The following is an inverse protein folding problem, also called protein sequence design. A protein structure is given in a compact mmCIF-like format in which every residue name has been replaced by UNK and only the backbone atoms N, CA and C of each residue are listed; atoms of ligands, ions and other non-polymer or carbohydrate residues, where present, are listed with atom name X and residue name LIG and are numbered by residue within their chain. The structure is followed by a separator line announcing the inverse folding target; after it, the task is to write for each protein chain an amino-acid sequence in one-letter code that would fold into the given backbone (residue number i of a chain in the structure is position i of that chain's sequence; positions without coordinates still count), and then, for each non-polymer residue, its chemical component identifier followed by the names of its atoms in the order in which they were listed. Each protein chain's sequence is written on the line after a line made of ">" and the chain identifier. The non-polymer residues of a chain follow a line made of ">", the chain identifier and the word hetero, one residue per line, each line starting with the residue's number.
data_IF_805148107527
#
_entry.id   IF_805148107527
#
_cell.length_a   1.000
_cell.length_b   1.000
_cell.length_c   1.000
_cell.angle_alpha   90.00
_cell.angle_beta   90.00
_cell.angle_gamma   90.00
#
_symmetry.space_group_name_H-M   'P 1'
#
loop_
_entity.id
_entity.type
_entity.pdbx_description
1 polymer ?
#
# COMPACT_ATOMS: atom_id res chain seq x y z
N UNK A 1 2.07 -18.15 1.54
CA UNK A 1 1.28 -17.27 0.70
C UNK A 1 1.17 -16.48 0.62
N UNK A 2 0.53 -15.74 -0.70
CA UNK A 2 0.65 -14.55 -0.67
C UNK A 2 -0.38 -13.11 0.56
N UNK A 3 -0.15 -12.06 0.66
CA UNK A 3 -0.74 -11.41 1.24
C UNK A 3 -1.05 -9.99 0.43
N UNK A 4 -2.19 -10.35 -0.36
CA UNK A 4 -2.71 -9.34 -1.19
C UNK A 4 -3.72 -8.17 -0.25
N UNK A 5 -4.81 -8.86 0.25
CA UNK A 5 -5.59 -7.97 0.76
C UNK A 5 -5.60 -8.46 2.60
N UNK A 6 -6.51 -7.01 3.33
CA UNK A 6 -6.18 -7.69 4.84
C UNK A 6 -7.03 -8.56 4.65
N UNK A 7 -7.11 -9.41 5.99
CA UNK A 7 -8.03 -10.11 6.44
C UNK A 7 -9.18 -9.09 7.27
N UNK A 8 -10.14 -10.10 7.20
CA UNK A 8 -11.57 -9.45 8.42
C UNK A 8 -11.06 -9.14 9.44
N UNK A 9 -10.66 -10.25 10.18
CA UNK A 9 -9.67 -10.40 11.14
C UNK A 9 -8.91 -9.61 11.85
N UNK A 10 -8.29 -9.30 10.41
CA UNK A 10 -6.95 -8.16 10.85
C UNK A 10 -7.73 -6.67 10.40
N UNK A 11 -8.60 -6.54 10.05
CA UNK A 11 -9.32 -5.06 9.58
C UNK A 11 -10.07 -4.77 10.83
N UNK A 12 -10.53 -5.95 11.42
CA UNK A 12 -11.57 -5.78 12.84
C UNK A 12 -11.00 -5.47 14.11
N UNK A 13 -9.27 -5.78 14.27
CA UNK A 13 -8.33 -5.93 15.04
C UNK A 13 -7.90 -4.17 15.14
N UNK A 14 -7.35 -3.30 13.94
CA UNK A 14 -7.16 -2.72 13.52
C UNK A 14 -8.02 -1.51 13.97
N UNK A 15 -9.66 -1.87 13.57
CA UNK A 15 -10.63 -0.78 14.24
C UNK A 15 -10.87 -0.92 15.67
N UNK A 16 -10.34 -1.78 16.46
CA UNK A 16 -10.42 -1.89 17.69
C UNK A 16 -9.40 -1.52 18.40
N UNK A 17 -8.10 -1.36 17.91
CA UNK A 17 -7.18 -0.58 18.56
C UNK A 17 -7.35 0.73 18.47
N UNK A 18 -8.18 1.47 17.67
CA UNK A 18 -8.99 2.72 17.94
C UNK A 18 -7.62 3.98 17.66
N UNK A 19 -6.43 3.76 16.82
CA UNK A 19 -5.55 4.63 16.75
C UNK A 19 -5.90 6.16 16.91
N UNK A 20 -5.58 6.81 17.71
CA UNK A 20 -5.56 8.41 18.06
C UNK A 20 -5.00 9.19 17.05
N UNK A 21 -5.43 9.71 16.53
CA UNK A 21 -4.62 10.40 15.41
C UNK A 21 -4.24 10.26 14.24
N UNK A 22 -3.33 10.84 13.32
CA UNK A 22 -2.57 10.57 12.08
C UNK A 22 -1.58 8.97 12.32
N UNK A 23 -2.39 8.49 10.97
CA UNK A 23 -1.63 7.17 11.23
C UNK A 23 -0.72 6.97 9.87
N UNK A 24 0.20 6.57 9.92
CA UNK A 24 1.05 5.96 8.84
C UNK A 24 1.22 4.63 8.73
N UNK A 25 1.09 4.26 6.80
CA UNK A 25 0.77 3.04 6.71
C UNK A 25 2.23 2.47 6.11
N UNK A 26 2.91 1.83 7.08
CA UNK A 26 4.50 1.28 5.99
C UNK A 26 3.71 -0.01 5.28
N UNK A 27 3.92 0.48 3.56
CA UNK A 27 3.89 -0.56 2.89
C UNK A 27 5.06 -1.44 2.14
N UNK A 28 5.21 -2.84 2.46
CA UNK A 28 6.31 -3.49 2.12
C UNK A 28 5.82 -4.34 0.56
N UNK A 29 6.55 -4.16 -0.38
CA UNK A 29 5.88 -4.79 -1.65
C UNK A 29 6.75 -5.36 -2.81
N UNK A 30 6.23 -6.57 -3.09
CA UNK A 30 7.15 -7.16 -3.72
C UNK A 30 6.54 -7.91 -5.18
N UNK A 31 6.73 -7.31 -6.40
CA UNK A 31 6.37 -7.28 -7.47
C UNK A 31 6.28 -8.33 -8.15
N UNK A 32 5.05 -8.72 -8.84
CA UNK A 32 5.41 -10.06 -10.09
C UNK A 32 6.87 -9.62 -11.26
N UNK A 33 7.25 -10.46 -11.85
CA UNK A 33 7.83 -9.97 -13.14
C UNK A 33 7.27 -9.77 -14.31
N UNK A 34 5.48 -10.50 -14.09
CA UNK A 34 4.82 -10.14 -15.28
C UNK A 34 3.35 -9.86 -14.09
N UNK A 35 2.79 -8.50 -14.57
CA UNK A 35 1.49 -8.58 -13.64
C UNK A 35 0.53 -9.31 -13.88
N UNK A 36 -0.09 -9.46 -13.44
CA UNK A 36 -1.34 -10.57 -13.72
C UNK A 36 -2.82 -9.98 -13.44
N UNK A 37 -3.38 -9.68 -14.87
CA UNK A 37 -4.43 -8.41 -14.38
C UNK A 37 -6.16 -9.50 -14.61
N UNK A 38 -5.79 -10.65 -14.79
CA UNK A 38 -6.75 -11.80 -14.60
C UNK A 38 -8.26 -11.07 -13.50
N UNK A 39 -7.69 -10.67 -12.61
CA UNK A 39 -8.78 -10.14 -11.52
C UNK A 39 -9.45 -8.70 -11.72
N UNK A 40 -8.75 -8.20 -12.87
CA UNK A 40 -9.17 -6.65 -13.20
C UNK A 40 -8.93 -6.45 -15.21
N UNK A 41 -9.36 -7.45 -15.66
CA UNK A 41 -9.20 -7.76 -17.46
C UNK A 41 -9.73 -6.19 -17.87
N UNK A 42 -10.13 -5.17 -18.03
CA UNK A 42 -10.90 -4.16 -18.14
C UNK A 42 -9.35 -3.11 -17.91
N UNK A 43 -8.47 -3.50 -17.12
CA UNK A 43 -7.64 -2.44 -16.96
C UNK A 43 -6.09 -3.14 -17.21
N UNK A 44 -6.42 -4.11 -17.98
CA UNK A 44 -5.11 -4.93 -18.67
C UNK A 44 -4.42 -4.15 -19.84
N UNK A 45 -3.43 -3.75 -19.98
CA UNK A 45 -2.59 -2.79 -20.90
C UNK A 45 -2.69 -4.15 -22.15
N UNK A 46 -2.68 -3.79 -23.49
CA UNK A 46 -2.26 -4.30 -24.48
C UNK A 46 -1.38 -5.19 -25.27
N UNK A 47 -0.84 -5.26 -24.25
CA UNK A 47 1.38 -5.67 -24.12
C UNK A 47 1.28 -6.41 -22.48
N UNK A 48 2.19 -7.17 -22.11
CA UNK A 48 2.48 -7.39 -21.14
C UNK A 48 3.30 -6.57 -20.47
N UNK A 49 2.93 -6.04 -19.51
CA UNK A 49 4.10 -5.47 -18.30
C UNK A 49 4.17 -5.43 -17.18
N UNK A 50 5.81 -5.40 -16.40
CA UNK A 50 6.07 -5.99 -15.31
C UNK A 50 5.26 -5.57 -14.02
N UNK A 51 5.26 -6.00 -13.33
CA UNK A 51 4.16 -5.78 -11.83
C UNK A 51 5.08 -4.41 -11.56
N UNK A 52 6.11 -3.77 -12.00
CA UNK A 52 6.65 -2.56 -11.35
C UNK A 52 5.54 -0.95 -12.18
N UNK A 53 5.78 -1.42 -13.31
CA UNK A 53 5.31 -0.30 -14.01
C UNK A 53 3.88 -0.41 -14.15
N UNK A 54 2.95 -1.62 -13.58
CA UNK A 54 1.78 -2.03 -12.96
C UNK A 54 1.10 -0.91 -11.77
N UNK A 55 2.45 -1.44 -11.01
CA UNK A 55 2.25 -0.39 -9.69
C UNK A 55 2.67 1.14 -9.73
N UNK A 56 3.31 1.30 -10.95
CA UNK A 56 3.54 3.09 -11.29
C UNK A 56 1.97 3.28 -11.83
N UNK A 57 1.18 2.83 -12.86
CA UNK A 57 -0.24 3.03 -12.91
C UNK A 57 -0.76 2.99 -11.77
N UNK A 58 -1.34 2.01 -10.54
CA UNK A 58 -1.85 2.08 -9.66
C UNK A 58 -1.21 3.62 -8.89
N UNK A 59 -0.10 3.82 -8.20
CA UNK A 59 0.16 4.95 -8.15
C UNK A 59 -0.07 6.35 -8.96
N UNK A 60 0.02 6.44 -9.92
CA UNK A 60 -0.71 7.52 -11.04
C UNK A 60 -1.95 7.95 -10.56
N UNK A 61 -3.23 6.60 -10.41
CA UNK A 61 -4.24 6.57 -10.34
C UNK A 61 -4.34 7.19 -8.73
N UNK A 62 -3.81 6.48 -8.09
CA UNK A 62 -4.40 6.63 -6.75
C UNK A 62 -3.80 7.88 -6.06
N UNK A 63 -2.82 8.88 -6.43
CA UNK A 63 -2.34 9.81 -5.88
C UNK A 63 -3.15 11.07 -5.48
N UNK A 64 -3.90 11.55 -6.44
CA UNK A 64 -5.26 12.42 -6.86
C UNK A 64 -5.91 12.22 -5.34
N UNK A 65 -6.50 10.97 -5.36
CA UNK A 65 -7.90 10.70 -4.38
C UNK A 65 -7.25 10.39 -2.96
N UNK A 66 -5.97 10.10 -2.87
CA UNK A 66 -4.78 10.61 -1.71
C UNK A 66 -5.26 11.98 -1.45
N UNK A 67 -4.53 12.52 -1.73
CA UNK A 67 -4.47 13.96 -1.78
C UNK A 67 -5.74 14.89 -1.55
N UNK A 68 -6.84 14.66 -2.21
CA UNK A 68 -8.33 15.12 -1.78
C UNK A 68 -8.73 14.40 -0.69
N UNK A 69 -8.11 13.26 0.03
CA UNK A 69 -8.70 12.73 0.65
C UNK A 69 -7.69 13.32 2.29
N UNK A 70 -6.86 14.21 1.87
CA UNK A 70 -5.99 14.79 3.21
C UNK A 70 -4.86 13.91 3.62
N UNK A 71 -4.98 12.83 2.89
CA UNK A 71 -3.91 11.70 2.96
C UNK A 71 -2.19 12.35 2.48
N UNK A 72 -1.23 11.96 2.30
CA UNK A 72 -0.05 12.53 1.69
C UNK A 72 0.68 11.03 1.40
N UNK A 73 1.34 10.91 0.80
CA UNK A 73 2.51 10.02 -0.05
C UNK A 73 3.63 11.02 0.78
N UNK A 74 4.49 10.17 1.80
CA UNK A 74 5.58 10.65 2.22
C UNK A 74 6.95 9.79 2.00
N UNK A 75 6.69 8.97 1.14
CA UNK A 75 7.85 8.43 1.02
C UNK A 75 7.31 7.21 0.27
N UNK A 76 8.22 6.99 -1.15
CA UNK A 76 8.14 5.89 -2.27
C UNK A 76 9.48 5.57 -2.35
N UNK A 77 10.31 4.17 -2.27
CA UNK A 77 11.44 4.00 -2.45
C UNK A 77 11.07 2.57 -2.96
N UNK A 78 12.97 2.61 -3.71
CA UNK A 78 13.44 1.53 -4.16
C UNK A 78 14.05 0.46 -3.05
N UNK A 79 13.27 -0.30 -3.08
CA UNK A 79 13.86 -1.38 -2.47
C UNK A 79 15.03 -2.62 -2.63
N UNK A 80 15.54 -3.56 -1.90
CA UNK A 80 16.53 -4.78 -1.82
C UNK A 80 16.65 -5.65 -0.91
N UNK A 81 17.73 -6.34 -0.99
CA UNK A 81 18.10 -7.33 0.12
C UNK A 81 18.09 -6.38 1.35
N UNK A 82 18.06 -7.26 2.57
CA UNK A 82 17.84 -7.06 3.80
C UNK A 82 19.29 -6.46 3.93
N UNK A 83 19.32 -5.43 5.24
CA UNK A 83 20.59 -5.34 5.73
C UNK A 83 20.75 -5.59 7.10
N UNK A 84 19.19 -5.71 7.73
CA UNK A 84 19.35 -6.96 8.99
C UNK A 84 18.00 -7.44 8.28
N UNK A 85 17.92 -8.57 8.85
CA UNK A 85 16.45 -9.52 8.65
C UNK A 85 16.80 -10.84 7.61
N UNK A 86 15.47 -11.98 7.21
CA UNK A 86 15.45 -13.10 7.05
C UNK A 86 16.28 -12.71 5.13
N UNK A 87 17.30 -13.98 4.83
CA UNK A 87 17.63 -13.44 3.77
C UNK A 87 16.32 -14.06 2.63
N UNK A 88 15.75 -14.65 2.97
CA UNK A 88 14.66 -15.37 2.54
C UNK A 88 13.46 -14.03 1.83
N UNK A 89 13.37 -13.37 2.48
CA UNK A 89 12.72 -11.97 2.41
C UNK A 89 13.24 -11.35 1.54
N UNK A 90 12.53 -10.63 0.82
CA UNK A 90 12.94 -9.26 -0.23
C UNK A 90 11.28 -8.04 -0.38
N UNK A 91 11.83 -7.25 -0.29
CA UNK A 91 11.02 -6.29 -1.03
C UNK A 91 11.23 -5.24 -2.28
N UNK A 92 10.90 -5.31 -3.15
CA UNK A 92 11.21 -4.03 -4.43
C UNK A 92 10.47 -3.11 -4.09
N UNK A 93 10.45 -2.70 -3.01
CA UNK A 93 9.64 -1.15 -2.92
C UNK A 93 8.99 -1.42 -1.36
N UNK A 94 9.23 0.12 -1.13
CA UNK A 94 8.72 0.53 0.44
C UNK A 94 8.57 1.57 0.64
N UNK A 95 6.89 2.43 1.12
CA UNK A 95 6.05 3.62 0.98
C UNK A 95 5.35 3.63 2.30
N UNK A 96 5.38 5.15 2.33
CA UNK A 96 4.96 5.27 3.80
C UNK A 96 3.73 6.42 3.45
N UNK A 97 2.51 6.22 3.40
CA UNK A 97 1.23 7.06 3.15
C UNK A 97 0.92 6.95 4.58
N UNK A 98 0.79 8.88 4.54
CA UNK A 98 0.28 8.84 5.73
C UNK A 98 -1.85 9.70 5.97
N UNK A 99 -2.54 9.28 6.49
CA UNK A 99 -4.03 9.65 6.79
C UNK A 99 -3.95 10.33 8.44
N UNK A 100 -4.86 11.20 8.20
CA UNK A 100 -5.32 12.49 9.23
C UNK A 100 -5.67 11.23 10.12
N UNK A 101 -6.01 10.14 10.14
CA UNK A 101 -7.16 9.16 11.10
C UNK A 101 -7.41 8.20 10.44
N UNK A 102 -7.77 7.08 11.27
CA UNK A 102 -8.03 5.72 10.93
C UNK A 102 -9.37 6.06 9.67
N UNK A 103 -10.46 6.93 10.76
CA UNK A 103 -11.46 7.10 9.57
C UNK A 103 -11.33 7.37 7.99
N UNK A 104 -10.19 8.45 8.05
CA UNK A 104 -9.96 9.00 6.77
C UNK A 104 -9.56 7.71 6.24
N UNK A 105 -8.35 7.09 6.44
CA UNK A 105 -8.11 5.94 5.36
C UNK A 105 -9.41 5.36 5.18
N UNK A 106 -10.09 4.64 6.17
CA UNK A 106 -11.04 3.92 5.42
C UNK A 106 -12.14 4.26 4.56
N UNK A 107 -12.44 5.81 4.77
CA UNK A 107 -13.38 6.88 3.87
C UNK A 107 -12.43 6.66 2.66
N UNK A 108 -11.01 6.73 2.47
CA UNK A 108 -10.03 6.82 1.48
C UNK A 108 -10.04 5.34 0.50
N UNK A 109 -9.98 4.22 1.50
CA UNK A 109 -10.11 2.86 0.57
C UNK A 109 -11.71 2.26 0.33
N UNK A 110 -12.70 2.88 0.73
CA UNK A 110 -13.98 2.84 0.22
C UNK A 110 -14.15 3.40 -0.83
N UNK A 111 -13.66 4.32 -1.42
CA UNK A 111 -14.16 6.00 -2.64
C UNK A 111 -14.00 5.31 -3.74
N UNK A 112 -15.16 4.79 -4.46
CA UNK A 112 -15.56 4.38 -5.52
C UNK A 112 -14.13 4.55 -6.54
N UNK A 113 -14.35 6.20 -6.97
CA UNK A 113 -13.33 6.55 -7.82
C UNK A 113 -11.61 6.29 -7.69
N UNK A 114 -11.51 5.29 -6.74
CA UNK A 114 -10.19 5.12 -6.37
C UNK A 114 -10.39 3.52 -6.12
N UNK A 115 -10.85 3.06 -6.04
CA UNK A 115 -11.16 1.85 -5.91
C UNK A 115 -11.38 0.81 -8.02
N UNK A 116 -11.59 2.40 -9.13
CA UNK A 116 -11.41 1.90 -10.23
C UNK A 116 -10.11 1.43 -10.95
N UNK A 117 -8.76 1.70 -9.75
CA UNK A 117 -8.33 1.88 -10.41
C UNK A 117 -7.15 0.57 -9.38
N UNK A 118 -7.72 0.17 -8.10
CA UNK A 118 -7.21 -0.71 -7.29
C UNK A 118 -6.54 -2.08 -7.96
N UNK A 119 -7.12 -2.41 -9.29
CA UNK A 119 -6.41 -3.33 -9.94
C UNK A 119 -5.11 -3.46 -10.77
N UNK A 120 -4.73 -2.24 -10.77
CA UNK A 120 -3.10 -2.25 -10.88
C UNK A 120 -2.41 -2.63 -9.68
N UNK A 121 -2.42 -2.67 -8.29
CA UNK A 121 -2.05 -2.91 -7.54
C UNK A 121 -2.33 -4.46 -7.44
N UNK A 122 -3.37 -5.03 -7.65
CA UNK A 122 -3.74 -6.36 -7.35
C UNK A 122 -2.89 -7.12 -8.18
N UNK A 123 -2.70 -6.61 -10.04
CA UNK A 123 -2.07 -7.34 -10.68
C UNK A 123 -0.33 -7.12 -10.08
N UNK A 124 -0.04 -5.85 -10.13
CA UNK A 124 1.40 -5.81 -9.68
C UNK A 124 2.19 -6.64 -8.73
N UNK A 125 1.60 -6.95 -7.55
CA UNK A 125 1.78 -7.13 -6.49
C UNK A 125 1.89 -9.22 -6.66
N UNK A 126 3.05 -9.42 -6.19
CA UNK A 126 3.52 -10.99 -5.50
C UNK A 126 2.78 -11.36 -4.30
N UNK A 127 3.83 -10.28 -3.21
CA UNK A 127 3.51 -10.40 -1.69
C UNK A 127 3.29 -8.90 -1.21
N UNK A 128 2.70 -8.07 0.04
CA UNK A 128 3.05 -7.35 0.61
C UNK A 128 3.03 -7.25 2.02
N UNK A 129 3.16 -6.53 3.00
CA UNK A 129 3.23 -5.78 4.75
C UNK A 129 2.40 -4.71 4.38
N UNK A 130 1.46 -4.69 5.14
CA UNK A 130 1.16 -3.42 5.47
C UNK A 130 1.31 -3.47 7.18
N UNK A 131 1.71 -2.39 7.52
CA UNK A 131 1.51 -1.92 9.05
C UNK A 131 1.53 -0.48 9.33
N UNK A 132 0.11 -0.53 10.15
CA UNK A 132 -0.33 0.84 10.49
C UNK A 132 0.49 1.49 11.81
N UNK A 133 1.42 2.60 11.80
CA UNK A 133 1.98 3.08 12.64
C UNK A 133 1.81 4.10 13.29
N UNK A 134 2.01 4.58 14.27
CA UNK A 134 1.43 5.63 15.28
C UNK A 134 2.38 6.32 15.61
N UNK A 135 2.55 7.71 15.14
CA UNK A 135 4.19 8.41 16.11
C UNK A 135 3.74 8.03 17.51
N UNK A 136 4.90 7.59 18.47
CA UNK A 136 5.21 7.69 19.51
C UNK A 136 5.97 8.80 20.02
N UNK A 137 5.59 9.92 20.77
CA UNK A 137 5.82 11.31 21.04
C UNK A 137 7.06 10.92 22.04
N UNK A 138 7.83 9.57 21.65
CA UNK A 138 8.99 9.76 22.24
C UNK A 138 10.48 10.23 21.84
N UNK A 139 10.44 10.78 20.80
CA UNK A 139 11.71 12.08 20.31
C UNK A 139 11.36 13.12 20.67
N UNK A 140 11.52 13.51 21.89
CA UNK A 140 11.67 14.94 22.45
C UNK A 140 13.11 14.90 22.78
N UNK A 141 14.37 14.99 22.21
CA UNK A 141 15.58 15.10 22.17
C UNK A 141 16.11 16.36 21.98
N UNK A 142 15.92 17.33 22.98
CA UNK A 142 16.33 18.76 22.50
C UNK A 142 17.33 18.78 21.66
#
# INVERSE_FOLDING_TARGET
>A
MPHLMPTQAAGAALYRRDPQGPVVMLNLLKFRDVADYARAPQLAPERPISGAEAFDRYIAHTLPFLTGSGGELLFLGQGGPWLIGPEAERWDCAMLVRQASLHSFMAFESHGPYLAGIGHRTAAIADSRLLPLTQSMRASTR
#
